data_IF_791560647404
#
_entry.id   IF_791560647404
#
_cell.length_a   1.000
_cell.length_b   1.000
_cell.length_c   1.000
_cell.angle_alpha   90.00
_cell.angle_beta   90.00
_cell.angle_gamma   90.00
#
_symmetry.space_group_name_H-M   'P 1'
#
loop_
_entity.id
_entity.type
_entity.pdbx_description
1 polymer ?
#
# COMPACT_ATOMS: atom_id res chain seq x y z
N UNK A 1 -13.60 -14.02 -5.76
CA UNK A 1 -13.10 -13.28 -4.53
C UNK A 1 -13.74 -11.66 -4.49
N UNK A 2 -14.13 -10.63 -4.00
CA UNK A 2 -14.52 -9.06 -4.78
C UNK A 2 -13.35 -8.57 -3.83
N UNK A 3 -12.73 -8.00 -4.17
CA UNK A 3 -11.70 -7.00 -3.54
C UNK A 3 -12.33 -5.67 -3.52
N UNK A 4 -12.48 -5.02 -2.59
CA UNK A 4 -12.53 -3.59 -2.82
C UNK A 4 -11.02 -2.84 -2.39
N UNK A 5 -10.96 -1.75 -2.87
CA UNK A 5 -9.57 -1.11 -2.87
C UNK A 5 -9.65 0.50 -2.96
N UNK A 6 -9.41 1.29 -2.22
CA UNK A 6 -8.42 2.56 -2.21
C UNK A 6 -7.07 2.46 -1.76
N UNK A 7 -6.67 4.06 -1.94
CA UNK A 7 -5.50 4.54 -1.17
C UNK A 7 -5.44 5.93 -1.18
N UNK A 8 -4.57 6.39 -0.61
CA UNK A 8 -4.64 7.87 -0.07
C UNK A 8 -6.10 8.71 0.05
N UNK A 9 -6.23 8.06 1.40
CA UNK A 9 -7.58 8.31 2.06
C UNK A 9 -7.48 9.81 2.77
N UNK A 10 -6.13 10.60 2.97
CA UNK A 10 -6.04 11.75 3.60
C UNK A 10 -7.06 11.81 4.25
N UNK A 11 -7.23 11.46 5.49
CA UNK A 11 -8.35 11.92 6.61
C UNK A 11 -8.24 12.85 7.19
N UNK A 12 -6.85 12.96 7.72
CA UNK A 12 -6.02 14.21 8.43
C UNK A 12 -6.67 15.46 7.61
N UNK A 13 -6.91 15.49 6.43
CA UNK A 13 -7.42 16.64 5.34
C UNK A 13 -9.11 17.19 5.57
N UNK A 14 -9.52 16.12 4.96
CA UNK A 14 -10.84 15.72 5.58
C UNK A 14 -11.44 14.28 5.44
N UNK A 15 -12.16 14.02 6.75
CA UNK A 15 -12.20 13.25 8.03
C UNK A 15 -13.64 12.52 7.25
N UNK A 16 -13.65 13.66 6.28
CA UNK A 16 -15.58 12.62 5.74
C UNK A 16 -15.52 11.49 5.34
N UNK A 17 -16.13 10.26 5.65
CA UNK A 17 -15.85 9.02 5.07
C UNK A 17 -16.90 8.67 3.85
N UNK A 18 -16.53 8.44 3.27
CA UNK A 18 -18.04 7.70 2.53
C UNK A 18 -17.63 5.69 2.29
N UNK A 19 -18.86 5.22 2.01
CA UNK A 19 -19.13 3.63 1.82
C UNK A 19 -19.55 3.44 0.90
N UNK A 20 -19.75 4.38 0.07
CA UNK A 20 -19.71 4.00 -1.71
C UNK A 20 -18.96 2.73 -2.29
N UNK A 21 -18.86 1.47 -2.77
CA UNK A 21 -18.66 0.51 -3.28
C UNK A 21 -17.89 -0.28 -2.83
N UNK A 22 -18.62 -0.53 -1.38
CA UNK A 22 -18.30 -1.78 -0.66
C UNK A 22 -19.02 -2.89 -0.49
N UNK A 23 -20.30 -2.66 -1.26
CA UNK A 23 -21.28 -3.46 -1.45
C UNK A 23 -21.16 -4.59 -2.43
N UNK A 24 -20.91 -5.81 -1.29
CA UNK A 24 -21.20 -7.06 -1.83
C UNK A 24 -19.07 -7.09 -1.75
N UNK A 25 -17.92 -6.61 -1.53
CA UNK A 25 -17.18 -6.98 -1.08
C UNK A 25 -16.22 -7.64 -0.37
N UNK A 26 -15.95 -8.77 -0.18
CA UNK A 26 -15.70 -9.98 0.49
C UNK A 26 -13.97 -9.39 1.20
N UNK A 27 -13.25 -8.96 0.56
CA UNK A 27 -12.29 -7.76 1.38
C UNK A 27 -12.02 -6.38 0.94
N UNK A 28 -11.32 -5.49 1.95
CA UNK A 28 -10.99 -4.28 1.21
C UNK A 28 -10.23 -3.97 1.55
N UNK A 29 -8.83 -3.75 0.85
CA UNK A 29 -7.81 -3.10 0.96
C UNK A 29 -7.83 -1.80 1.07
N UNK A 30 -6.37 -1.61 1.81
CA UNK A 30 -6.55 0.19 2.05
C UNK A 30 -4.91 0.15 1.76
N UNK A 31 -4.69 0.80 0.25
CA UNK A 31 -3.20 0.93 0.02
C UNK A 31 -1.77 1.83 0.35
N UNK A 32 -2.69 2.41 2.04
CA UNK A 32 -1.57 3.65 2.35
C UNK A 32 -2.07 4.73 2.49
N UNK A 33 -1.60 6.33 3.15
CA UNK A 33 -2.00 6.91 3.74
C UNK A 33 -3.53 7.29 3.71
N UNK A 34 -3.73 6.72 4.89
CA UNK A 34 -5.29 6.62 5.57
C UNK A 34 -5.21 8.03 6.34
N UNK A 35 -4.66 8.40 7.52
CA UNK A 35 -4.53 8.83 8.05
C UNK A 35 -2.91 8.94 8.86
N UNK A 36 -2.39 10.69 9.43
CA UNK A 36 -1.29 10.90 9.74
C UNK A 36 -0.98 10.34 11.74
N UNK A 37 -2.19 9.82 12.46
CA UNK A 37 -2.73 9.60 13.69
C UNK A 37 -3.33 8.10 13.65
N UNK A 38 -2.32 7.42 14.54
CA UNK A 38 -2.73 6.24 14.65
C UNK A 38 -4.31 6.16 15.60
N UNK A 39 -4.47 6.36 16.51
CA UNK A 39 -5.67 6.45 16.63
C UNK A 39 -7.24 7.28 16.12
N UNK A 40 -7.00 7.60 14.75
CA UNK A 40 -7.77 7.77 13.81
C UNK A 40 -8.18 6.32 13.25
N UNK A 41 -7.19 5.50 12.56
CA UNK A 41 -7.48 4.01 12.41
C UNK A 41 -8.54 3.13 13.28
N UNK A 42 -8.46 3.49 14.49
CA UNK A 42 -9.53 2.70 15.28
C UNK A 42 -10.31 3.70 15.30
N UNK A 43 -11.00 4.72 15.23
CA UNK A 43 -12.03 5.44 14.99
C UNK A 43 -12.54 5.13 13.14
N UNK A 44 -11.96 5.30 12.20
CA UNK A 44 -12.21 4.64 10.71
C UNK A 44 -13.06 3.51 10.97
N UNK A 45 -12.12 2.48 11.78
CA UNK A 45 -12.23 0.94 11.54
C UNK A 45 -14.08 1.11 12.20
N UNK A 46 -14.27 1.81 13.66
CA UNK A 46 -15.84 1.97 14.09
C UNK A 46 -16.43 2.57 13.43
N UNK A 47 -16.18 3.55 12.33
CA UNK A 47 -17.23 4.00 11.37
C UNK A 47 -17.65 3.03 10.51
N UNK A 48 -16.06 1.89 10.37
CA UNK A 48 -16.89 1.47 8.50
C UNK A 48 -17.42 0.51 9.28
N UNK A 49 -17.47 -0.16 10.19
CA UNK A 49 -18.23 -1.51 10.85
C UNK A 49 -19.99 -1.30 10.99
N UNK A 50 -19.87 0.24 10.48
CA UNK A 50 -21.53 0.19 10.81
C UNK A 50 -22.01 0.21 9.30
N UNK A 51 -21.32 -0.12 8.17
CA UNK A 51 -21.80 -0.84 6.96
C UNK A 51 -21.11 -1.88 6.24
N UNK A 52 -19.86 -2.24 6.61
CA UNK A 52 -19.06 -3.10 6.04
C UNK A 52 -18.44 -4.03 7.24
N UNK A 53 -18.62 -5.48 7.42
CA UNK A 53 -18.37 -6.32 7.89
C UNK A 53 -17.10 -7.44 8.15
N UNK A 54 -17.08 -7.59 6.46
CA UNK A 54 -15.68 -8.16 6.45
C UNK A 54 -14.39 -7.79 6.60
N UNK A 55 -12.93 -8.50 5.98
CA UNK A 55 -11.74 -7.75 5.98
C UNK A 55 -11.25 -6.53 6.16
N UNK A 56 -10.22 -6.34 6.59
CA UNK A 56 -10.01 -5.31 6.14
C UNK A 56 -8.09 -5.76 6.32
N UNK A 57 -7.89 -5.41 5.12
CA UNK A 57 -6.14 -5.36 4.96
C UNK A 57 -5.75 -3.37 5.03
N UNK A 58 -4.30 -3.58 5.27
CA UNK A 58 -3.80 -2.12 5.79
C UNK A 58 -2.13 -3.03 5.12
N UNK A 59 -1.41 -1.63 4.54
CA UNK A 59 -0.36 -1.04 4.26
C UNK A 59 -0.30 0.20 4.81
N UNK A 60 0.87 0.40 5.32
CA UNK A 60 1.31 1.66 5.82
C UNK A 60 1.93 2.67 4.43
N UNK A 61 1.64 3.67 4.50
CA UNK A 61 2.36 4.53 3.61
C UNK A 61 3.29 5.51 4.05
N UNK A 62 3.74 6.86 3.77
CA UNK A 62 4.45 7.95 3.49
C UNK A 62 4.01 8.81 5.06
N UNK A 63 2.63 9.17 4.55
CA UNK A 63 2.05 10.05 5.59
C UNK A 63 1.39 9.10 7.03
N UNK A 64 1.66 7.96 6.81
CA UNK A 64 1.87 7.53 8.84
C UNK A 64 2.97 7.57 9.10
N UNK A 65 4.18 7.92 8.81
CA UNK A 65 5.06 8.17 9.40
C UNK A 65 5.19 9.84 9.55
N UNK A 66 4.43 11.18 9.01
CA UNK A 66 4.56 12.62 9.04
C UNK A 66 4.60 12.77 10.42
N UNK A 67 5.43 13.61 10.85
CA UNK A 67 6.00 14.12 12.31
C UNK A 67 5.82 12.85 13.44
N UNK A 68 6.30 11.74 13.13
CA UNK A 68 6.37 10.37 13.56
C UNK A 68 8.31 10.08 13.18
N UNK A 69 8.02 9.01 14.17
CA UNK A 69 9.92 7.80 14.10
C UNK A 69 9.42 6.43 13.06
N UNK A 70 10.65 6.94 12.18
CA UNK A 70 10.16 5.74 11.62
C UNK A 70 11.78 4.74 11.90
N UNK A 71 11.51 3.28 12.00
CA UNK A 71 9.73 2.83 11.49
C UNK A 71 8.99 2.18 12.64
N UNK A 72 9.42 2.93 13.48
CA UNK A 72 9.02 2.77 14.96
C UNK A 72 7.52 2.94 15.41
N UNK A 73 7.37 4.13 14.90
CA UNK A 73 5.94 4.20 14.93
C UNK A 73 4.86 3.34 14.07
N UNK A 74 5.26 2.26 13.20
CA UNK A 74 4.52 1.09 12.64
C UNK A 74 3.85 0.78 13.90
N UNK A 75 4.29 0.30 14.99
CA UNK A 75 3.83 -0.35 16.14
C UNK A 75 2.70 0.10 17.08
N UNK A 76 2.25 1.35 16.53
CA UNK A 76 1.49 2.26 16.91
C UNK A 76 0.12 2.26 15.98
N UNK A 77 0.21 1.87 14.82
CA UNK A 77 -0.98 1.47 13.61
C UNK A 77 -1.19 0.33 13.97
N UNK A 78 -0.24 -0.87 14.01
CA UNK A 78 -0.53 -2.37 14.65
C UNK A 78 -1.38 -2.32 15.87
N UNK A 79 -1.03 -1.67 16.62
CA UNK A 79 -2.05 -1.35 18.03
C UNK A 79 -3.14 -1.21 17.69
N UNK A 80 -3.27 -0.11 17.20
CA UNK A 80 -4.40 0.79 16.61
C UNK A 80 -5.47 -0.47 15.66
N UNK A 81 -5.22 -0.71 15.16
CA UNK A 81 -5.56 -1.67 13.82
C UNK A 81 -5.79 -3.38 14.56
N UNK A 82 -5.15 -4.04 15.83
CA UNK A 82 -5.51 -4.95 16.68
C UNK A 82 -6.69 -5.09 17.19
N UNK A 83 -7.00 -3.77 17.83
CA UNK A 83 -8.64 -3.79 18.36
C UNK A 83 -9.60 -3.87 17.65
N UNK A 84 -9.70 -4.21 16.38
CA UNK A 84 -10.78 -5.04 15.15
C UNK A 84 -10.33 -6.40 14.63
N UNK A 85 -10.54 -7.37 15.45
CA UNK A 85 -10.18 -8.68 15.10
C UNK A 85 -10.14 -8.97 13.32
N UNK A 86 -11.10 -8.11 12.72
CA UNK A 86 -11.13 -8.63 10.82
C UNK A 86 -10.31 -7.31 10.54
N UNK A 87 -9.54 -6.96 10.98
CA UNK A 87 -8.46 -5.81 10.74
C UNK A 87 -6.83 -6.83 10.62
N UNK A 88 -6.09 -6.36 9.85
CA UNK A 88 -4.69 -6.65 9.72
C UNK A 88 -3.47 -5.75 9.04
N UNK A 89 -2.21 -5.43 9.62
CA UNK A 89 -1.71 -4.53 9.25
C UNK A 89 -0.78 -5.42 8.66
N UNK A 90 0.23 -5.00 6.90
CA UNK A 90 0.97 -6.22 6.54
C UNK A 90 2.07 -4.81 6.08
N UNK A 91 3.41 -5.30 6.84
CA UNK A 91 4.56 -4.90 6.06
C UNK A 91 5.39 -6.11 6.12
N UNK A 92 5.76 -6.28 5.08
CA UNK A 92 6.61 -7.47 4.55
C UNK A 92 5.89 -9.06 5.34
N UNK A 93 4.65 -8.57 5.06
CA UNK A 93 3.55 -9.97 5.58
C UNK A 93 2.70 -9.98 4.53
N UNK A 94 2.21 -11.45 5.00
CA UNK A 94 1.38 -11.84 4.01
C UNK A 94 -0.17 -12.01 4.67
N UNK A 95 -0.45 -12.79 3.93
CA UNK A 95 -2.36 -13.22 4.80
C UNK A 95 -2.95 -14.10 3.59
N UNK A 96 -3.30 -15.48 3.62
CA UNK A 96 -4.49 -16.18 2.85
C UNK A 96 -5.79 -15.98 3.93
N UNK A 97 -6.65 -15.34 2.82
CA UNK A 97 -8.20 -15.01 2.69
C UNK A 97 -8.84 -16.30 1.85
N UNK A 98 -9.92 -17.11 2.00
CA UNK A 98 -10.36 -17.64 0.89
C UNK A 98 -9.35 -18.03 0.28
N UNK A 99 -8.37 -19.02 0.44
CA UNK A 99 -7.77 -18.97 -1.21
C UNK A 99 -6.60 -18.30 -2.03
N UNK A 100 -7.19 -16.79 -1.11
CA UNK A 100 -6.36 -15.68 -2.12
C UNK A 100 -5.10 -15.42 -1.42
N UNK A 101 -4.11 -15.14 -1.61
CA UNK A 101 -2.74 -14.69 -1.12
C UNK A 101 -2.33 -12.90 -0.95
N UNK A 102 -2.77 -12.51 -0.11
CA UNK A 102 -2.49 -10.84 -0.17
C UNK A 102 -0.70 -10.93 0.60
N UNK A 103 0.10 -10.03 -0.50
CA UNK A 103 1.53 -9.83 0.11
C UNK A 103 1.41 -8.30 0.30
N UNK A 104 1.75 -7.96 1.48
CA UNK A 104 1.52 -6.46 1.57
C UNK A 104 3.08 -5.95 2.45
N UNK A 105 3.48 -4.46 1.73
CA UNK A 105 4.21 -3.78 2.31
C UNK A 105 4.20 -2.30 2.11
N UNK A 106 4.84 -1.14 2.44
CA UNK A 106 4.77 0.13 2.41
C UNK A 106 6.15 0.32 0.84
N UNK A 107 6.70 -0.53 0.59
CA UNK A 107 7.71 -1.17 -0.59
C UNK A 107 8.94 0.63 -0.83
N UNK A 108 8.09 1.38 -0.07
CA UNK A 108 9.22 2.98 -0.67
C UNK A 108 9.39 3.12 -2.37
N UNK A 109 10.98 3.34 -2.50
CA UNK A 109 11.43 3.41 -3.69
C UNK A 109 12.88 3.48 -3.85
N UNK A 110 13.53 3.14 -4.91
CA UNK A 110 14.83 2.92 -5.17
C UNK A 110 15.28 4.60 -6.06
N UNK A 111 14.64 5.67 -6.09
CA UNK A 111 15.45 6.91 -6.23
C UNK A 111 15.88 6.48 -7.65
N UNK A 112 14.73 6.09 -8.82
CA UNK A 112 15.34 5.54 -9.93
C UNK A 112 17.24 5.25 -10.12
N UNK A 113 17.01 3.77 -8.79
CA UNK A 113 18.27 3.07 -8.74
C UNK A 113 19.89 4.08 -8.36
N UNK A 114 19.18 4.82 -7.11
CA UNK A 114 19.67 5.81 -6.50
C UNK A 114 20.02 7.11 -7.40
N UNK A 115 19.44 7.30 -8.79
CA UNK A 115 20.61 8.47 -9.44
C UNK A 115 19.31 9.74 -9.16
N UNK A 116 18.36 9.49 -8.06
CA UNK A 116 17.55 10.69 -8.10
C UNK A 116 17.35 11.10 -6.16
N UNK A 117 18.20 10.55 -5.75
CA UNK A 117 18.38 10.27 -4.01
C UNK A 117 18.22 11.85 -3.68
N UNK A 118 19.56 12.53 -4.47
CA UNK A 118 19.40 14.16 -3.75
C UNK A 118 18.81 15.00 -4.25
N UNK A 119 17.96 14.91 -5.23
CA UNK A 119 16.35 15.42 -5.79
C UNK A 119 15.58 15.42 -4.68
N UNK A 120 15.08 14.04 -4.69
CA UNK A 120 14.27 13.50 -3.35
C UNK A 120 14.67 14.02 -2.26
N UNK A 121 15.58 14.07 -1.65
CA UNK A 121 16.01 14.36 -0.42
C UNK A 121 15.62 16.15 0.07
N UNK A 122 15.75 16.57 -1.48
CA UNK A 122 15.47 18.24 -0.61
C UNK A 122 14.29 18.78 -1.46
N UNK A 123 13.19 18.07 -2.45
CA UNK A 123 12.52 18.53 -2.98
C UNK A 123 11.26 17.57 -2.25
N UNK A 124 11.26 16.80 -1.77
CA UNK A 124 10.32 16.22 -0.78
C UNK A 124 10.31 16.25 0.43
N UNK A 125 8.79 16.34 1.12
CA UNK A 125 8.39 16.31 2.39
C UNK A 125 8.90 15.31 3.38
N UNK A 126 9.03 14.27 2.85
CA UNK A 126 8.92 12.95 3.56
C UNK A 126 10.37 13.77 3.97
N UNK A 127 11.42 13.78 3.98
CA UNK A 127 12.65 13.74 4.07
C UNK A 127 12.75 14.90 4.95
N UNK A 128 11.84 16.10 5.62
CA UNK A 128 11.62 17.07 6.73
C UNK A 128 11.00 16.79 8.14
N UNK A 129 9.77 15.74 7.64
CA UNK A 129 8.71 15.74 8.36
C UNK A 129 8.78 14.02 9.19
N UNK A 130 9.61 13.22 8.48
CA UNK A 130 9.65 11.49 8.72
C UNK A 130 11.30 12.04 9.90
N UNK A 131 11.09 11.28 10.92
CA UNK A 131 12.21 11.27 12.28
C UNK A 131 13.10 10.04 12.40
N UNK A 132 14.18 10.04 12.28
CA UNK A 132 14.92 8.53 12.60
C UNK A 132 14.97 8.39 14.23
N UNK A 133 14.35 8.71 15.17
CA UNK A 133 14.26 8.78 16.30
C UNK A 133 15.95 8.88 16.89
N UNK A 134 16.83 9.21 16.21
CA UNK A 134 18.32 9.33 16.45
C UNK A 134 18.65 10.54 16.69
N UNK A 135 18.72 10.78 14.99
CA UNK A 135 20.10 11.99 14.19
C UNK A 135 19.12 13.32 13.86
N UNK A 136 18.05 13.06 13.35
CA UNK A 136 16.91 14.21 12.94
C UNK A 136 16.21 13.23 12.05
N UNK A 137 15.85 13.99 10.81
CA UNK A 137 15.02 13.52 9.70
C UNK A 137 15.54 11.94 9.10
N UNK A 138 14.69 11.17 8.60
CA UNK A 138 15.28 10.20 7.52
C UNK A 138 16.05 10.04 6.50
N UNK A 139 16.66 9.17 5.72
CA UNK A 139 17.59 9.85 4.75
C UNK A 139 17.29 8.94 3.67
N UNK A 140 17.52 9.12 2.32
CA UNK A 140 17.23 8.48 1.31
C UNK A 140 17.76 7.10 1.60
N UNK A 141 19.18 7.02 1.90
CA UNK A 141 19.72 5.91 1.92
C UNK A 141 19.40 4.97 3.18
N UNK A 142 18.57 5.21 3.94
CA UNK A 142 17.48 4.51 4.94
C UNK A 142 16.32 3.91 3.69
N UNK A 143 15.92 4.59 3.37
CA UNK A 143 14.56 4.56 2.46
C UNK A 143 15.04 3.39 1.61
N UNK A 144 16.38 3.22 0.82
CA UNK A 144 16.57 2.39 -0.30
C UNK A 144 17.00 1.31 0.47
N UNK A 145 17.44 1.38 1.53
CA UNK A 145 17.65 0.18 2.15
C UNK A 145 16.22 -0.74 2.25
N UNK A 146 15.11 -0.25 3.08
CA UNK A 146 14.00 -0.60 3.34
C UNK A 146 13.22 -1.16 2.21
N UNK A 147 13.09 0.19 0.98
CA UNK A 147 13.06 -0.71 -0.03
C UNK A 147 14.05 -2.05 -0.94
N UNK A 148 14.98 -2.45 -0.81
CA UNK A 148 15.78 -3.69 -1.24
C UNK A 148 15.55 -4.15 -0.46
N UNK A 149 14.99 -4.41 1.40
CA UNK A 149 14.28 -5.50 2.26
C UNK A 149 13.17 -6.03 1.36
N UNK A 150 12.48 -5.12 1.30
CA UNK A 150 10.65 -5.47 0.99
C UNK A 150 10.84 -6.16 -0.63
N UNK A 151 11.75 -6.03 -1.49
CA UNK A 151 11.57 -6.62 -3.05
C UNK A 151 12.79 -7.69 -2.21
N UNK A 152 13.39 -7.84 -1.33
CA UNK A 152 14.49 -9.23 -1.07
C UNK A 152 12.90 -10.48 -0.26
N UNK A 153 12.25 -9.50 0.15
CA UNK A 153 11.38 -10.35 0.97
C UNK A 153 9.96 -10.66 -0.24
N UNK A 154 9.74 -10.17 -1.22
CA UNK A 154 8.92 -10.13 -1.79
C UNK A 154 8.94 -11.32 -2.95
N UNK A 155 10.53 -11.04 -3.53
CA UNK A 155 11.29 -12.24 -4.33
C UNK A 155 11.39 -13.57 -3.19
N UNK A 156 11.51 -13.45 -2.47
CA UNK A 156 11.49 -14.86 -1.22
C UNK A 156 9.60 -16.01 -0.93
N UNK A 157 9.17 -14.73 -1.03
CA UNK A 157 7.52 -15.38 -1.38
C UNK A 157 7.42 -15.77 -2.68
N UNK A 158 7.79 -15.41 -3.90
CA UNK A 158 7.46 -16.06 -4.92
C UNK A 158 8.61 -17.30 -5.22
N UNK A 159 9.50 -17.08 -5.02
CA UNK A 159 10.43 -17.82 -5.10
C UNK A 159 10.70 -19.12 -4.27
N UNK A 160 10.73 -18.89 -2.89
CA UNK A 160 10.55 -20.47 -2.15
C UNK A 160 9.04 -20.54 -1.33
N UNK A 161 8.32 -19.62 -1.53
CA UNK A 161 6.75 -19.93 -0.92
C UNK A 161 5.48 -20.38 -2.09
N UNK A 162 5.64 -20.92 -3.04
CA UNK A 162 4.94 -21.37 -4.29
C UNK A 162 3.10 -21.13 -3.51
N UNK A 163 2.45 -20.96 -4.06
CA UNK A 163 0.59 -20.53 -4.14
C UNK A 163 0.15 -20.90 -4.93
N UNK A 164 -0.69 -22.21 -4.68
CA UNK A 164 -1.32 -22.25 -5.52
C UNK A 164 -2.59 -21.17 -5.99
N UNK A 165 -3.30 -20.80 -5.42
CA UNK A 165 -4.51 -19.56 -5.41
C UNK A 165 -3.59 -18.35 -5.96
N UNK A 166 -4.29 -17.36 -6.67
CA UNK A 166 -4.25 -15.98 -6.86
C UNK A 166 -3.95 -15.35 -5.71
N UNK A 167 -2.69 -14.60 -6.05
CA UNK A 167 -1.94 -13.83 -5.39
C UNK A 167 -2.10 -12.16 -5.99
N UNK A 168 -2.14 -11.18 -4.79
CA UNK A 168 -2.55 -9.81 -4.61
C UNK A 168 -1.54 -9.31 -4.58
N UNK A 169 -0.69 -8.50 -5.02
CA UNK A 169 0.44 -7.78 -3.89
C UNK A 169 -0.41 -6.52 -3.66
N UNK A 170 0.22 -5.42 -2.77
CA UNK A 170 -0.37 -4.44 -1.60
C UNK A 170 0.57 -3.35 -1.91
N UNK A 171 0.76 -2.50 -2.32
CA UNK A 171 2.26 -2.08 -1.84
C UNK A 171 1.72 -0.13 -1.73
N UNK A 172 2.33 0.53 -1.33
CA UNK A 172 2.04 2.43 -0.76
C UNK A 172 2.48 2.67 -2.67
N UNK A 173 3.95 2.94 -2.39
CA UNK A 173 4.88 3.28 -3.51
C UNK A 173 4.67 2.49 -4.57
N UNK A 174 4.05 3.49 -6.07
CA UNK A 174 4.54 2.70 -7.53
C UNK A 174 4.91 1.60 -7.55
N UNK A 175 5.16 0.47 -7.96
CA UNK A 175 6.01 -0.42 -8.72
C UNK A 175 7.00 -0.19 -10.15
N UNK A 176 6.19 0.66 -10.84
CA UNK A 176 6.21 1.31 -12.14
C UNK A 176 6.39 2.56 -12.60
N UNK A 177 6.57 2.71 -13.46
CA UNK A 177 6.72 4.36 -14.27
C UNK A 177 5.55 4.62 -14.99
N UNK A 178 4.76 4.08 -15.46
CA UNK A 178 3.57 3.20 -15.73
C UNK A 178 2.35 3.92 -15.27
N UNK A 179 2.83 4.07 -14.01
CA UNK A 179 2.22 4.79 -12.95
C UNK A 179 2.32 5.63 -12.83
N UNK A 180 2.80 6.69 -13.14
CA UNK A 180 3.23 8.12 -13.46
C UNK A 180 2.34 9.05 -14.13
N UNK A 181 1.73 10.12 -13.92
CA UNK A 181 0.81 10.48 -14.76
C UNK A 181 1.56 11.45 -15.87
N UNK A 182 1.80 11.45 -17.24
CA UNK A 182 2.61 12.08 -18.30
C UNK A 182 2.56 13.29 -17.72
N UNK A 183 1.75 14.16 -16.81
CA UNK A 183 1.98 15.67 -16.32
C UNK A 183 3.51 15.63 -15.84
N UNK A 184 3.91 15.18 -15.40
CA UNK A 184 5.46 14.26 -14.18
C UNK A 184 6.19 13.79 -15.26
N UNK A 185 6.55 13.64 -17.01
CA UNK A 185 7.19 13.05 -17.10
C UNK A 185 8.77 13.96 -17.36
N UNK A 186 9.63 13.45 -16.65
CA UNK A 186 10.50 14.16 -17.08
C UNK A 186 11.37 14.90 -15.32
N UNK A 187 10.34 14.25 -13.99
CA UNK A 187 10.16 15.26 -13.11
C UNK A 187 11.54 14.61 -12.17
N UNK A 188 12.67 15.41 -12.14
CA UNK A 188 13.53 15.03 -11.02
C UNK A 188 13.59 14.38 -10.03
N UNK A 189 12.54 13.93 -9.36
CA UNK A 189 12.13 13.46 -8.59
C UNK A 189 11.03 12.17 -8.56
N UNK A 190 10.53 11.74 -9.96
CA UNK A 190 9.84 10.23 -10.29
C UNK A 190 10.68 9.25 -9.39
N UNK A 191 11.81 9.09 -9.10
CA UNK A 191 11.81 8.17 -8.57
C UNK A 191 11.87 7.88 -6.62
N UNK A 192 11.65 9.06 -6.12
CA UNK A 192 10.56 9.17 -5.24
C UNK A 192 9.15 8.44 -4.98
N UNK A 193 8.75 8.12 -6.40
CA UNK A 193 7.08 7.98 -6.29
C UNK A 193 7.11 6.72 -6.99
N UNK A 194 7.89 5.93 -7.62
CA UNK A 194 7.93 5.16 -8.49
C UNK A 194 9.11 4.53 -8.60
N UNK A 195 8.77 2.76 -8.34
CA UNK A 195 10.21 1.76 -8.90
C UNK A 195 10.17 1.06 -10.16
N UNK A 196 11.14 0.93 -10.76
CA UNK A 196 11.02 -0.29 -11.94
C UNK A 196 11.15 -1.84 -11.41
N UNK A 197 9.60 -2.13 -10.96
CA UNK A 197 9.84 -3.57 -10.96
C UNK A 197 9.28 -4.54 -11.99
N UNK A 198 9.05 -4.34 -13.14
CA UNK A 198 8.11 -4.81 -14.09
C UNK A 198 8.79 -6.05 -14.49
N UNK A 199 10.33 -6.20 -14.53
CA UNK A 199 10.79 -7.69 -14.89
C UNK A 199 10.73 -8.44 -13.70
N UNK A 200 10.65 -7.82 -12.80
CA UNK A 200 9.93 -8.76 -11.37
C UNK A 200 8.26 -9.64 -11.34
N UNK A 201 7.68 -7.86 -11.73
CA UNK A 201 6.24 -8.16 -11.84
C UNK A 201 6.19 -9.27 -13.20
N UNK A 202 6.60 -9.46 -14.10
CA UNK A 202 6.88 -9.79 -15.34
C UNK A 202 7.03 -11.88 -14.78
N UNK A 203 8.56 -11.69 -13.54
CA UNK A 203 8.68 -13.18 -13.36
C UNK A 203 8.19 -13.74 -12.44
N UNK A 204 7.24 -12.83 -11.12
CA UNK A 204 6.42 -13.20 -10.36
C UNK A 204 4.94 -13.78 -10.71
N UNK A 205 4.30 -13.29 -11.48
CA UNK A 205 3.23 -12.73 -11.74
C UNK A 205 2.46 -13.02 -11.22
N UNK A 206 1.92 -11.57 -9.91
CA UNK A 206 0.69 -12.24 -9.08
C UNK A 206 -0.38 -11.93 -10.62
N UNK A 207 -1.75 -11.83 -9.83
CA UNK A 207 -2.91 -11.24 -10.53
C UNK A 207 -3.28 -10.51 -10.08
N UNK A 208 -3.09 -9.16 -8.86
CA UNK A 208 -3.63 -8.07 -9.12
C UNK A 208 -2.02 -7.41 -8.19
N UNK A 209 -1.82 -6.57 -8.51
CA UNK A 209 -0.78 -5.17 -7.56
C UNK A 209 -1.89 -4.37 -7.84
N UNK A 210 -2.44 -3.38 -6.59
CA UNK A 210 -2.50 -2.74 -5.65
C UNK A 210 -1.75 -1.98 -5.28
N UNK A 211 -2.00 -0.51 -5.45
CA UNK A 211 -0.76 0.59 -5.27
C UNK A 211 -2.06 2.10 -4.89
N UNK A 212 -0.64 2.76 -4.16
CA UNK A 212 -1.24 4.49 -3.95
C UNK A 212 -0.29 5.54 -4.68
N UNK A 213 0.12 6.58 -3.42
CA UNK A 213 0.95 7.35 -3.29
C UNK A 213 1.03 8.52 -4.59
N UNK A 214 0.39 7.96 -5.73
CA UNK A 214 0.72 8.86 -7.13
C UNK A 214 -0.34 9.87 -6.94
N UNK A 215 -1.49 9.57 -6.74
CA UNK A 215 -2.84 10.21 -6.48
C UNK A 215 -3.25 10.27 -8.19
N UNK A 216 -2.92 9.07 -9.05
CA UNK A 216 -3.49 9.69 -10.32
C UNK A 216 -4.30 8.02 -10.46
N UNK A 217 -5.78 7.55 -10.12
CA UNK A 217 -6.30 6.75 -10.93
C UNK A 217 -5.67 6.10 -11.54
N UNK A 218 -5.20 4.24 -11.80
CA UNK A 218 -4.25 3.57 -12.81
C UNK A 218 -5.18 2.87 -12.82
N UNK A 219 -5.14 1.87 -13.76
CA UNK A 219 -5.66 0.24 -14.19
C UNK A 219 -5.04 0.16 -15.32
N UNK A 220 -3.84 -0.88 -15.16
CA UNK A 220 -3.47 -1.13 -16.74
C UNK A 220 -2.32 -2.54 -16.26
N UNK A 221 -1.84 -2.96 -17.46
CA UNK A 221 -1.23 -4.67 -17.07
C UNK A 221 0.58 -4.60 -17.31
N UNK A 222 1.40 -5.50 -16.56
CA UNK A 222 2.06 -5.94 -17.02
C UNK A 222 2.63 -7.25 -17.22
N UNK A 223 2.24 -7.79 -18.15
CA UNK A 223 2.23 -8.91 -18.40
C UNK A 223 0.39 -9.90 -18.06
N UNK A 224 0.92 -10.69 -17.60
CA UNK A 224 -0.68 -10.82 -16.91
C UNK A 224 -1.54 -10.18 -15.60
N UNK A 225 -0.20 -9.97 -14.69
CA UNK A 225 -0.44 -8.97 -13.56
C UNK A 225 -1.42 -7.21 -14.04
N UNK A 226 -2.36 -7.36 -13.45
CA UNK A 226 -3.57 -5.81 -13.78
C UNK A 226 -2.72 -5.33 -12.21
N UNK A 227 -2.31 -3.78 -12.02
CA UNK A 227 -1.87 -2.90 -11.31
C UNK A 227 -3.04 -2.05 -11.61
N UNK A 228 -3.43 -1.75 -10.27
CA UNK A 228 -4.22 -0.53 -10.28
C UNK A 228 -3.94 0.03 -8.82
N UNK A 229 -4.62 1.80 -9.16
CA UNK A 229 -4.52 2.92 -7.93
C UNK A 229 -6.02 3.70 -8.21
N UNK A 230 -6.33 3.31 -6.87
CA UNK A 230 -7.77 4.21 -6.73
C UNK A 230 -7.51 5.12 -5.46
N UNK A 231 -6.75 6.14 -5.81
CA UNK A 231 -6.73 7.26 -4.46
C UNK A 231 -7.41 8.20 -4.08
N UNK A 232 -8.08 8.51 -3.29
CA UNK A 232 -9.18 9.72 -2.93
C UNK A 232 -8.04 10.83 -2.99
N UNK A 233 -6.94 11.20 -2.82
CA UNK A 233 -6.27 12.35 -2.92
C UNK A 233 -6.37 13.51 -1.87
N UNK A 234 -5.51 14.55 -2.01
CA UNK A 234 -5.94 15.60 -1.20
C UNK A 234 -7.53 16.12 -2.09
N UNK A 235 -8.03 16.99 -0.58
CA UNK A 235 -9.56 17.09 -1.07
C UNK A 235 -9.52 18.72 -2.47
N UNK A 236 -8.34 19.34 -2.93
CA UNK A 236 -8.37 20.39 -3.59
C UNK A 236 -7.99 19.30 -4.92
N UNK A 237 -7.35 18.02 -5.35
CA UNK A 237 -7.70 17.12 -6.35
C UNK A 237 -8.93 17.00 -6.95
N UNK A 238 -10.01 16.84 -6.39
CA UNK A 238 -11.15 16.90 -7.01
C UNK A 238 -11.49 15.68 -7.07
N UNK A 239 -10.89 14.13 -6.75
CA UNK A 239 -10.90 12.92 -7.00
C UNK A 239 -12.05 12.24 -6.07
N UNK A 240 -12.75 11.24 -6.89
CA UNK A 240 -14.03 10.69 -6.37
C UNK A 240 -13.15 9.49 -5.40
N UNK A 241 -14.48 10.35 -4.20
CA UNK A 241 -13.85 8.92 -2.75
C UNK A 241 -15.43 7.74 -3.11
N UNK A 242 -14.78 6.64 -3.68
CA UNK A 242 -15.58 5.71 -3.47
C UNK A 242 -14.55 4.11 -3.64
N UNK A 243 -14.91 3.31 -2.94
CA UNK A 243 -14.15 1.91 -3.35
C UNK A 243 -14.61 1.86 -4.44
N UNK A 244 -13.18 0.96 -5.25
CA UNK A 244 -13.27 0.32 -6.26
C UNK A 244 -13.64 -1.02 -6.12
N UNK A 245 -14.13 -2.06 -7.21
CA UNK A 245 -14.16 -3.17 -6.90
C UNK A 245 -12.95 -4.14 -8.32
N UNK A 246 -11.94 -5.32 -7.44
CA UNK A 246 -11.27 -6.19 -8.49
C UNK A 246 -12.08 -7.15 -8.11
N UNK A 247 -11.92 -8.94 -8.92
CA UNK A 247 -12.54 -10.04 -9.10
C UNK A 247 -10.81 -10.61 -8.92
N UNK A 248 -10.47 -11.70 -8.35
CA UNK A 248 -9.76 -12.73 -8.66
C UNK A 248 -10.45 -13.96 -8.58
N UNK A 249 -10.11 -14.73 -9.91
CA UNK A 249 -10.85 -16.28 -9.55
C UNK A 249 -10.23 -17.07 -9.04
N UNK A 250 -10.60 -16.79 -7.72
CA UNK A 250 -10.27 -18.22 -6.40
C UNK A 250 -11.13 -19.10 -7.17
N UNK A 251 -9.86 -20.49 -7.35
CA UNK A 251 -10.42 -21.73 -7.42
C UNK A 251 -10.54 -22.41 -6.01
N UNK A 252 -11.86 -22.64 -5.59
CA UNK A 252 -12.50 -23.26 -4.96
C UNK A 252 -12.38 -22.97 -3.45
N UNK A 253 -13.30 -22.72 -2.26
CA UNK A 253 -13.43 -22.94 -0.85
C UNK A 253 -12.79 -23.64 -0.20
N UNK A 254 -11.63 -23.51 0.37
CA UNK A 254 -10.50 -24.27 1.30
C UNK A 254 -10.30 -23.04 2.43
N UNK A 255 -11.20 -23.50 3.54
CA UNK A 255 -11.82 -22.52 5.16
C UNK A 255 -10.01 -22.77 5.35
N UNK A 256 -9.32 -21.46 5.56
CA UNK A 256 -8.24 -21.40 6.27
C UNK A 256 -7.81 -19.59 6.44
N UNK A 257 -7.70 -19.15 7.19
CA UNK A 257 -7.35 -18.02 7.63
C UNK A 257 -5.59 -18.37 8.61
N UNK A 258 -4.88 -17.89 7.31
CA UNK A 258 -3.46 -18.32 7.82
C UNK A 258 -2.54 -16.87 7.79
N UNK A 259 -2.51 -16.84 8.84
CA UNK A 259 -1.19 -15.74 9.50
C UNK A 259 0.30 -16.29 9.85
N UNK A 260 0.98 -16.12 8.79
CA UNK A 260 2.36 -16.46 9.40
C UNK A 260 3.09 -15.25 10.65
N UNK A 261 2.96 -16.00 12.07
CA UNK A 261 3.58 -15.49 12.83
C UNK A 261 4.90 -15.98 12.74
N UNK A 262 5.98 -15.15 12.34
CA UNK A 262 7.20 -15.34 12.45
C UNK A 262 8.28 -14.25 12.59
#
# INVERSE_FOLDING_TARGET
>A
MRIAYASDLHLEFDSSLTLTGLSGADVLVLAGDVDTMPEYYTEFLRKLRLAYAGPVIFVLGNHEYYNGIFPDDRQKYQEAIAHDPQAVLLENQFVIMDGVRFLGATLWTDFASGKQMRNCRHMMSDFDVIHDGVSGSITPETILKVHQDSIAWLDGQFTHHPHDGPTVVITHHAPSYKSQHPRFAGSPISGGFCSNQENRIQRWKPDVWIHGHVHDPMDYRIGKTRVLCNPWGYPNEGRAREYRIVETNATSKGDSYARCDD
#
